data_IF_692224554763
#
_entry.id   IF_692224554763
#
_cell.length_a   1.000
_cell.length_b   1.000
_cell.length_c   1.000
_cell.angle_alpha   90.00
_cell.angle_beta   90.00
_cell.angle_gamma   90.00
#
_symmetry.space_group_name_H-M   'P 1'
#
loop_
_entity.id
_entity.type
_entity.pdbx_description
1 polymer ?
#
# COMPACT_ATOMS: atom_id res chain seq x y z
N UNK A 1 -7.33 11.23 0.87
CA UNK A 1 -8.50 10.61 0.47
C UNK A 1 -9.38 11.04 -0.88
N UNK A 2 -9.35 11.87 -0.90
CA UNK A 2 -10.67 12.29 -2.22
C UNK A 2 -9.65 11.99 -3.52
N UNK A 3 -8.23 11.93 -3.79
CA UNK A 3 -7.62 11.49 -5.05
C UNK A 3 -7.83 9.44 -4.74
N UNK A 4 -7.81 8.76 -3.52
CA UNK A 4 -8.53 7.64 -3.52
C UNK A 4 -9.40 7.23 -3.83
N UNK A 5 -10.39 7.99 -3.69
CA UNK A 5 -11.93 7.87 -4.31
C UNK A 5 -12.00 8.08 -5.87
N UNK A 6 -11.11 9.04 -6.51
CA UNK A 6 -11.25 9.19 -7.84
C UNK A 6 -10.18 8.27 -8.57
N UNK A 7 -9.22 7.52 -7.91
CA UNK A 7 -8.51 6.55 -8.67
C UNK A 7 -8.93 5.20 -8.44
N UNK A 8 -9.83 5.03 -7.58
CA UNK A 8 -10.60 3.50 -7.38
C UNK A 8 -11.66 3.74 -7.71
N UNK A 9 -12.49 4.72 -8.02
CA UNK A 9 -14.25 4.35 -8.65
C UNK A 9 -14.38 3.49 -9.39
N UNK A 10 -13.30 3.27 -10.52
CA UNK A 10 -13.52 2.09 -11.40
C UNK A 10 -13.37 0.57 -11.15
N UNK A 11 -13.41 0.13 -9.78
CA UNK A 11 -12.39 -0.80 -9.43
C UNK A 11 -14.52 -1.19 -9.43
N UNK A 12 -14.24 -2.91 -9.47
CA UNK A 12 -14.97 -3.65 -9.31
C UNK A 12 -15.30 -3.76 -7.49
N UNK A 13 -16.54 -3.30 -7.37
CA UNK A 13 -16.85 -3.16 -5.97
C UNK A 13 -16.32 -2.55 -5.24
N UNK A 14 -15.59 -1.30 -5.59
CA UNK A 14 -15.44 -0.24 -4.70
C UNK A 14 -16.47 0.83 -4.15
N UNK A 15 -16.62 0.82 -2.92
CA UNK A 15 -17.10 1.78 -2.09
C UNK A 15 -16.85 3.33 -2.01
N UNK A 16 -16.96 4.62 -2.21
CA UNK A 16 -16.68 5.79 -1.90
C UNK A 16 -16.45 5.56 -0.48
N UNK A 17 -15.25 6.30 -0.12
CA UNK A 17 -14.94 6.37 1.52
C UNK A 17 -15.82 7.60 1.86
N UNK A 18 -16.94 7.19 2.85
CA UNK A 18 -17.65 8.49 3.45
C UNK A 18 -16.09 9.54 4.82
N UNK A 19 -16.85 10.48 4.78
CA UNK A 19 -16.14 11.37 5.68
C UNK A 19 -15.91 10.89 7.21
N UNK A 20 -16.77 10.23 7.88
CA UNK A 20 -16.89 9.45 9.37
C UNK A 20 -15.69 8.40 8.81
N UNK A 21 -15.67 7.48 7.88
CA UNK A 21 -14.52 6.15 7.41
C UNK A 21 -12.82 7.06 7.61
N UNK A 22 -13.09 8.14 6.65
CA UNK A 22 -11.41 8.86 6.25
C UNK A 22 -11.19 9.28 7.68
N UNK A 23 -11.92 9.96 8.48
CA UNK A 23 -11.31 10.65 9.88
C UNK A 23 -11.35 9.00 10.63
N UNK A 24 -11.71 8.19 10.34
CA UNK A 24 -11.38 6.84 11.03
C UNK A 24 -10.17 6.29 10.55
N UNK A 25 -10.02 6.26 9.63
CA UNK A 25 -8.57 5.84 9.48
C UNK A 25 -7.38 6.77 9.37
N UNK A 26 -7.72 7.82 8.77
CA UNK A 26 -6.53 9.01 9.33
C UNK A 26 -6.01 8.93 10.77
N UNK A 27 -7.08 8.66 11.79
CA UNK A 27 -6.54 9.04 13.29
C UNK A 27 -6.01 7.37 13.72
N UNK A 28 -6.63 6.05 13.19
CA UNK A 28 -5.74 4.90 13.57
C UNK A 28 -4.90 4.53 12.76
N UNK A 29 -4.34 4.94 11.71
CA UNK A 29 -3.39 4.69 10.68
C UNK A 29 -2.30 5.59 10.12
N UNK A 30 -2.94 6.82 9.61
CA UNK A 30 -2.24 7.65 9.29
C UNK A 30 -1.59 8.27 9.98
N UNK A 31 -1.90 8.71 11.24
CA UNK A 31 -1.16 9.22 12.51
C UNK A 31 -0.04 8.50 13.17
N UNK A 32 0.02 6.96 13.15
CA UNK A 32 0.90 6.42 13.24
C UNK A 32 1.75 5.82 12.22
N UNK A 33 1.25 5.77 10.80
CA UNK A 33 2.26 5.81 9.77
C UNK A 33 3.49 6.07 10.22
N UNK A 34 4.58 5.84 9.73
CA UNK A 34 5.67 6.31 9.18
C UNK A 34 5.77 7.10 7.64
N UNK A 35 5.66 8.54 7.78
CA UNK A 35 5.39 9.41 6.39
C UNK A 35 6.55 8.81 5.40
N UNK A 36 7.68 8.65 6.00
CA UNK A 36 8.41 8.22 4.71
C UNK A 36 8.20 6.70 4.00
N UNK A 37 7.61 6.28 3.92
CA UNK A 37 6.81 5.33 3.33
C UNK A 37 5.49 5.24 3.05
N UNK A 38 5.31 6.85 2.75
CA UNK A 38 4.06 7.20 1.91
C UNK A 38 4.44 8.41 0.98
N UNK A 39 4.01 8.52 -0.09
CA UNK A 39 4.68 9.43 -1.08
C UNK A 39 3.69 9.92 -1.55
N UNK A 40 3.49 11.22 -2.27
CA UNK A 40 3.01 12.00 -3.34
C UNK A 40 3.36 12.44 -4.43
N UNK A 41 2.76 12.86 -5.60
CA UNK A 41 3.20 13.31 -6.87
C UNK A 41 2.24 14.14 -6.69
N UNK A 42 3.13 15.68 -6.97
CA UNK A 42 1.75 17.06 -6.94
C UNK A 42 2.71 17.55 -8.51
N UNK A 43 1.52 18.25 -9.22
CA UNK A 43 1.86 19.00 -10.61
C UNK A 43 1.64 20.62 -10.02
N UNK A 44 3.32 21.08 -10.11
CA UNK A 44 3.17 22.71 -9.70
C UNK A 44 2.40 23.59 -10.67
N UNK A 45 2.51 22.97 -12.16
CA UNK A 45 1.52 23.50 -12.94
C UNK A 45 0.30 23.92 -12.76
N UNK A 46 -0.51 22.85 -11.81
CA UNK A 46 -2.01 22.84 -11.52
C UNK A 46 -1.95 23.28 -10.27
N UNK A 47 -1.05 24.12 -9.64
CA UNK A 47 -1.53 24.48 -8.06
C UNK A 47 -1.00 23.66 -7.36
N UNK A 48 -0.27 22.93 -7.66
CA UNK A 48 0.43 21.53 -5.98
C UNK A 48 -0.68 20.67 -6.31
N UNK A 49 -1.49 20.73 -7.27
CA UNK A 49 -2.39 19.36 -7.19
C UNK A 49 -2.40 17.81 -7.09
N UNK A 50 -2.57 17.54 -5.78
CA UNK A 50 -1.76 15.77 -6.14
C UNK A 50 -2.39 14.73 -7.01
N UNK A 51 -1.63 14.51 -7.10
CA UNK A 51 -1.67 14.00 -8.77
C UNK A 51 -1.43 12.36 -9.11
N UNK A 52 -0.66 11.92 -7.41
CA UNK A 52 -0.62 9.66 -7.59
C UNK A 52 -0.14 10.25 -6.02
N UNK A 53 0.06 9.12 -5.63
CA UNK A 53 0.65 8.35 -4.28
C UNK A 53 0.19 7.08 -3.94
N UNK A 54 1.72 7.02 -3.28
CA UNK A 54 1.84 5.37 -3.10
C UNK A 54 2.16 5.36 -1.51
N UNK A 55 1.70 4.54 -0.44
CA UNK A 55 1.24 4.20 0.85
C UNK A 55 1.84 2.47 0.95
N UNK A 56 2.72 2.68 1.65
CA UNK A 56 3.52 1.09 2.23
C UNK A 56 3.67 1.15 4.00
N UNK A 57 3.80 -0.43 4.04
CA UNK A 57 4.02 -0.06 5.18
C UNK A 57 4.61 -1.27 5.76
N UNK A 58 5.71 -1.56 6.62
CA UNK A 58 6.40 -2.43 7.15
C UNK A 58 5.42 -3.79 7.11
N UNK A 59 6.06 -4.62 6.76
CA UNK A 59 5.09 -6.39 6.86
C UNK A 59 5.26 -6.90 8.13
N UNK A 60 4.24 -7.08 8.77
CA UNK A 60 3.87 -7.68 10.40
C UNK A 60 4.07 -9.13 10.13
N UNK A 61 3.87 -10.07 8.75
CA UNK A 61 3.87 -10.96 8.72
C UNK A 61 4.42 -11.95 9.45
N UNK A 62 5.35 -11.77 9.64
CA UNK A 62 6.33 -12.40 10.53
C UNK A 62 6.54 -12.35 12.00
N UNK A 63 6.33 -11.73 11.97
CA UNK A 63 5.83 -11.14 13.95
C UNK A 63 4.84 -11.81 14.40
N UNK A 64 3.59 -11.70 13.19
CA UNK A 64 2.75 -12.49 13.62
C UNK A 64 2.41 -13.59 13.94
N UNK A 65 3.00 -14.40 12.77
CA UNK A 65 3.67 -15.73 12.77
C UNK A 65 4.37 -16.41 13.79
N UNK A 66 5.48 -15.69 14.31
CA UNK A 66 5.93 -15.67 15.76
C UNK A 66 5.42 -15.71 16.45
N UNK A 67 4.15 -15.03 16.74
CA UNK A 67 3.22 -15.21 17.71
C UNK A 67 2.57 -16.61 18.41
N UNK A 68 2.15 -17.34 17.01
CA UNK A 68 1.83 -18.53 17.33
C UNK A 68 0.37 -18.69 17.07
N UNK A 69 -0.12 -18.27 18.68
CA UNK A 69 -1.27 -18.87 18.96
C UNK A 69 -2.42 -17.29 18.82
N UNK A 70 -1.88 -16.46 17.92
CA UNK A 70 -2.11 -15.09 17.99
C UNK A 70 -2.73 -14.32 18.83
N UNK A 71 -2.47 -14.25 20.20
CA UNK A 71 -2.66 -13.77 21.02
C UNK A 71 -1.64 -12.16 21.32
N UNK A 72 -1.73 -11.35 21.09
CA UNK A 72 -1.30 -10.51 21.61
C UNK A 72 -0.47 -10.23 22.74
N UNK A 73 -1.41 -10.45 23.95
CA UNK A 73 -0.95 -10.47 25.32
C UNK A 73 -0.74 -11.58 25.51
N UNK A 74 0.55 -11.69 26.51
CA UNK A 74 1.15 -10.63 27.28
C UNK A 74 2.26 -10.28 26.66
N UNK A 75 2.74 -10.74 25.86
CA UNK A 75 4.28 -10.77 25.14
C UNK A 75 4.09 -10.06 23.23
N UNK A 76 3.02 -10.77 22.85
CA UNK A 76 2.91 -10.98 21.46
C UNK A 76 2.96 -9.15 21.05
N UNK A 77 2.66 -8.40 21.49
CA UNK A 77 2.42 -6.77 21.24
C UNK A 77 4.00 -6.61 21.14
N UNK A 78 4.63 -6.57 21.59
CA UNK A 78 6.05 -7.08 21.63
C UNK A 78 6.51 -6.97 20.47
N UNK A 79 6.64 -7.68 19.89
CA UNK A 79 6.43 -8.20 18.29
C UNK A 79 6.09 -7.21 17.27
N UNK A 80 5.29 -6.58 17.22
CA UNK A 80 4.57 -5.84 16.74
C UNK A 80 5.06 -4.60 16.76
N UNK A 81 5.45 -4.05 17.99
CA UNK A 81 6.08 -2.81 18.52
C UNK A 81 6.87 -3.07 17.97
N UNK A 82 8.34 -3.70 17.81
CA UNK A 82 9.53 -3.79 17.17
C UNK A 82 9.31 -3.16 15.47
N UNK A 83 8.44 -4.16 14.61
CA UNK A 83 7.93 -4.01 13.62
C UNK A 83 7.80 -2.42 13.57
N UNK A 84 6.57 -1.65 14.33
CA UNK A 84 6.26 -0.60 13.63
C UNK A 84 7.27 0.46 14.37
N UNK A 85 8.13 0.18 15.21
CA UNK A 85 9.06 1.73 15.89
C UNK A 85 10.36 1.17 15.11
N UNK A 86 11.32 0.17 14.82
CA UNK A 86 12.44 0.24 14.84
C UNK A 86 12.46 -0.64 13.53
N UNK A 87 11.30 -0.82 12.31
CA UNK A 87 11.32 -1.34 11.21
C UNK A 87 11.98 -3.08 10.81
N UNK A 88 11.95 -4.29 11.94
CA UNK A 88 12.27 -5.43 12.44
C UNK A 88 11.59 -6.34 11.33
N UNK A 89 11.75 -5.97 10.17
CA UNK A 89 11.40 -6.93 9.02
C UNK A 89 11.98 -6.36 8.20
N UNK A 90 12.35 -7.43 7.06
CA UNK A 90 13.31 -7.45 5.65
C UNK A 90 12.29 -7.02 4.80
N UNK A 91 10.66 -7.26 4.48
CA UNK A 91 9.78 -6.59 4.00
C UNK A 91 8.92 -5.91 3.90
N UNK A 92 8.10 -4.61 2.61
CA UNK A 92 7.78 -3.72 3.10
C UNK A 92 6.19 -4.14 2.59
N UNK A 93 5.25 -4.26 2.67
CA UNK A 93 3.55 -4.26 2.15
C UNK A 93 3.14 -2.95 1.56
N UNK A 94 3.38 -3.31 0.17
CA UNK A 94 2.73 -1.99 -1.18
C UNK A 94 0.89 -1.91 -0.98
N UNK A 95 0.46 -1.19 0.27
CA UNK A 95 -0.96 -1.11 0.46
C UNK A 95 -2.01 -0.27 -0.91
N UNK A 96 -1.44 0.62 -0.72
CA UNK A 96 -1.73 1.24 -2.27
C UNK A 96 -1.34 2.55 -2.90
N UNK A 97 -1.77 2.37 -4.08
CA UNK A 97 -1.32 3.29 -5.34
C UNK A 97 -2.26 3.63 -5.76
N UNK A 98 -1.69 5.25 -6.59
CA UNK A 98 -3.55 5.66 -6.94
C UNK A 98 -2.82 6.77 -8.05
N UNK A 99 -2.77 6.74 -9.23
CA UNK A 99 -2.36 7.84 -10.37
C UNK A 99 -4.06 8.08 -11.05
N UNK A 100 -4.34 9.32 -10.82
CA UNK A 100 -5.20 9.99 -11.42
C UNK A 100 -5.33 9.42 -12.97
N UNK A 101 -6.38 9.59 -13.58
CA UNK A 101 -6.35 8.89 -14.72
C UNK A 101 -5.86 10.07 -15.77
N UNK A 102 -5.99 11.61 -15.78
CA UNK A 102 -5.45 12.15 -16.55
C UNK A 102 -3.43 12.33 -16.77
N UNK A 103 -3.49 11.71 -15.40
CA UNK A 103 -1.70 11.51 -15.13
C UNK A 103 -1.57 10.49 -15.41
N UNK A 104 -2.02 9.62 -16.10
CA UNK A 104 -1.61 7.96 -16.78
C UNK A 104 -0.55 8.09 -17.24
N UNK A 105 0.12 7.23 -17.80
CA UNK A 105 1.23 7.23 -18.75
C UNK A 105 2.36 8.68 -19.06
N UNK A 106 2.39 8.88 -18.17
CA UNK A 106 3.00 10.40 -17.64
C UNK A 106 4.13 10.25 -16.59
N UNK A 107 4.57 9.13 -16.48
CA UNK A 107 5.47 8.75 -15.46
C UNK A 107 5.33 8.94 -14.14
N UNK A 108 4.26 9.37 -13.57
CA UNK A 108 3.57 9.23 -11.95
C UNK A 108 4.07 8.18 -11.33
N UNK A 109 4.09 7.22 -11.86
CA UNK A 109 4.28 6.11 -11.11
C UNK A 109 5.79 5.84 -11.03
N UNK A 110 6.43 6.11 -12.41
CA UNK A 110 8.10 6.05 -11.70
C UNK A 110 8.36 6.85 -10.71
N UNK A 111 7.65 7.96 -10.54
CA UNK A 111 8.34 8.93 -9.39
C UNK A 111 8.12 8.42 -8.14
N UNK A 112 6.84 7.69 -7.73
CA UNK A 112 6.49 7.10 -6.62
C UNK A 112 7.13 5.93 -6.57
N UNK A 113 7.84 4.96 -7.25
CA UNK A 113 8.71 3.86 -7.09
C UNK A 113 10.13 4.43 -6.68
N UNK A 114 11.04 5.94 -7.54
CA UNK A 114 12.04 5.97 -7.24
C UNK A 114 12.18 6.76 -5.74
N UNK A 115 11.10 7.02 -5.24
CA UNK A 115 11.16 7.93 -3.82
C UNK A 115 11.45 6.46 -3.09
N UNK A 116 10.10 6.16 -2.95
CA UNK A 116 9.65 4.67 -2.17
C UNK A 116 10.84 3.56 -1.96
N UNK A 117 11.29 3.42 -3.34
CA UNK A 117 12.76 2.23 -3.11
C UNK A 117 13.84 2.88 -2.77
N UNK A 118 14.27 3.69 -3.02
CA UNK A 118 15.20 5.19 -2.00
C UNK A 118 14.97 4.88 -0.33
N UNK A 119 13.68 5.00 0.25
CA UNK A 119 13.36 4.95 1.40
C UNK A 119 13.39 3.24 1.81
N UNK A 120 12.64 2.10 1.35
CA UNK A 120 13.17 0.82 1.27
C UNK A 120 14.66 0.39 1.62
N UNK A 121 15.27 0.79 0.86
CA UNK A 121 16.88 0.50 0.88
C UNK A 121 17.29 1.39 2.19
N UNK A 122 16.77 2.65 2.85
CA UNK A 122 17.44 3.12 3.41
C UNK A 122 17.32 2.34 4.99
N UNK A 123 15.51 1.79 5.30
CA UNK A 123 15.51 1.03 6.12
C UNK A 123 15.92 -0.43 5.83
N UNK A 124 16.79 -0.97 4.88
CA UNK A 124 17.47 -2.22 4.68
C UNK A 124 16.17 -3.28 4.13
N UNK A 125 14.90 -2.64 3.88
CA UNK A 125 13.98 -3.66 3.12
C UNK A 125 14.29 -4.70 2.28
N UNK A 126 14.18 -5.78 1.88
CA UNK A 126 14.92 -6.55 0.50
C UNK A 126 13.67 -7.06 -0.38
N UNK A 127 12.89 -7.56 -0.06
CA UNK A 127 11.40 -7.71 0.00
C UNK A 127 10.49 -6.31 -0.29
N UNK A 128 9.22 -6.77 -1.19
CA UNK A 128 8.52 -5.60 -1.67
C UNK A 128 7.00 -6.41 -1.57
N UNK A 129 6.27 -6.98 -0.90
CA UNK A 129 5.01 -7.93 -0.79
C UNK A 129 3.81 -6.83 -1.24
N UNK A 130 3.36 -7.02 -2.90
CA UNK A 130 2.40 -6.30 -3.60
C UNK A 130 0.91 -7.13 -2.89
N UNK A 131 -0.06 -6.48 -2.20
CA UNK A 131 -1.26 -7.08 -1.86
C UNK A 131 -2.02 -7.39 -3.03
N UNK A 132 -2.86 -8.17 -2.66
CA UNK A 132 -4.06 -9.14 -3.65
C UNK A 132 -4.32 -7.85 -4.70
N UNK A 133 -4.05 -7.95 -5.66
CA UNK A 133 -4.86 -7.31 -7.34
C UNK A 133 -6.17 -8.09 -7.97
N UNK A 134 -6.87 -7.48 -8.44
CA UNK A 134 -7.85 -7.98 -9.38
C UNK A 134 -6.99 -8.33 -10.51
N UNK A 135 -7.72 -9.65 -11.16
CA UNK A 135 -7.14 -9.93 -12.94
C UNK A 135 -7.84 -8.96 -13.76
N UNK A 136 -8.67 -8.58 -13.73
CA UNK A 136 -8.86 -7.29 -14.19
C UNK A 136 -8.12 -6.20 -14.13
N UNK A 137 -7.39 -5.83 -12.82
CA UNK A 137 -6.66 -4.58 -12.99
C UNK A 137 -5.45 -4.44 -13.98
N UNK A 138 -5.56 -4.05 -14.99
CA UNK A 138 -4.53 -4.57 -16.06
C UNK A 138 -3.52 -3.76 -15.78
N UNK A 139 -3.77 -1.86 -15.68
CA UNK A 139 -3.35 -0.89 -15.14
C UNK A 139 -2.29 -1.21 -14.13
N UNK A 140 -2.62 -1.61 -12.70
CA UNK A 140 -1.67 -2.17 -12.08
C UNK A 140 -0.48 -3.05 -12.31
N UNK A 141 -1.28 -4.72 -12.99
CA UNK A 141 -0.36 -5.93 -13.49
C UNK A 141 0.48 -5.20 -14.07
N UNK A 142 0.28 -4.33 -15.21
CA UNK A 142 1.10 -4.08 -16.08
C UNK A 142 2.66 -2.89 -15.41
N UNK A 143 2.39 -2.43 -14.01
CA UNK A 143 3.84 -1.90 -13.57
C UNK A 143 4.71 -2.86 -13.42
N UNK A 144 4.78 -4.25 -12.90
CA UNK A 144 5.41 -5.20 -12.48
C UNK A 144 6.14 -5.94 -13.77
N UNK A 145 6.16 -5.45 -14.88
CA UNK A 145 6.94 -5.77 -16.03
C UNK A 145 8.27 -5.20 -15.56
N UNK A 146 8.13 -3.72 -15.49
CA UNK A 146 9.45 -3.01 -15.38
C UNK A 146 10.20 -3.38 -13.93
N UNK A 147 9.59 -4.32 -13.00
CA UNK A 147 10.15 -4.83 -11.06
C UNK A 147 10.77 -6.08 -11.92
N UNK A 148 11.66 -6.42 -10.93
CA UNK A 148 12.16 -8.09 -10.39
C UNK A 148 11.17 -8.54 -10.00
N UNK A 149 9.98 -9.07 -10.32
CA UNK A 149 8.71 -9.49 -9.47
C UNK A 149 8.59 -10.83 -10.08
N UNK A 150 7.75 -11.74 -8.94
CA UNK A 150 7.30 -12.96 -9.36
C UNK A 150 5.52 -13.10 -8.37
N UNK A 151 4.85 -13.66 -9.29
CA UNK A 151 3.54 -14.31 -8.86
C UNK A 151 3.29 -15.21 -7.78
N UNK A 152 3.56 -14.54 -6.80
CA UNK A 152 3.63 -16.42 -6.28
C UNK A 152 2.17 -16.85 -5.31
N UNK A 153 0.69 -16.10 -5.40
CA UNK A 153 -0.10 -16.14 -4.95
C UNK A 153 -1.20 -15.99 -5.93
N UNK A 154 -2.12 -16.61 -6.03
CA UNK A 154 -3.48 -16.43 -6.88
C UNK A 154 -4.66 -16.95 -6.08
N UNK A 155 -5.99 -16.06 -5.48
CA UNK A 155 -6.83 -16.20 -4.82
C UNK A 155 -7.85 -15.82 -5.93
N UNK A 156 -9.09 -17.35 -5.70
CA UNK A 156 -10.36 -16.88 -6.27
C UNK A 156 -11.87 -16.98 -5.17
N UNK A 157 -12.67 -16.00 -5.75
CA UNK A 157 -13.78 -16.53 -4.88
C UNK A 157 -14.61 -17.17 -5.43
N UNK A 158 -15.34 -18.24 -5.24
CA UNK A 158 -16.50 -18.69 -6.11
C UNK A 158 -17.77 -18.46 -5.44
N UNK A 159 -18.94 -18.02 -6.31
CA UNK A 159 -20.83 -17.85 -5.97
C UNK A 159 -21.36 -19.66 -6.74
N UNK A 160 -21.79 -19.94 -5.64
CA UNK A 160 -22.60 -20.73 -5.72
C UNK A 160 -24.33 -20.30 -5.73
N UNK A 161 -25.19 -20.46 -6.18
CA UNK A 161 -26.93 -20.69 -6.41
C UNK A 161 -27.19 -21.61 -5.63
N UNK A 162 -27.55 -21.61 -4.09
CA UNK A 162 -28.40 -22.30 -3.13
C UNK A 162 -29.92 -22.61 -3.95
#
# INVERSE_FOLDING_TARGET
FEIVNETYKNLYDFQQLTEKQIDEYVNTYIKKADLNLVTGVVDGNAGNKLVAFGVSFPSFTDALREIGDGKLFPTGWLKVLKVLKWHKTDTVDLLLIGVLPEYRKKGANALIFADLIEQYHRYGFKWAEAMPQMETNTGVQSQWQYLESEQHRRHRCYKKKI
#
